data_IF_713534610098
#
_entry.id   IF_713534610098
#
_cell.length_a   1.000
_cell.length_b   1.000
_cell.length_c   1.000
_cell.angle_alpha   90.00
_cell.angle_beta   90.00
_cell.angle_gamma   90.00
#
_symmetry.space_group_name_H-M   'P 1'
#
loop_
_entity.id
_entity.type
_entity.pdbx_description
1 polymer ?
#
# COMPACT_ATOMS: atom_id res chain seq x y z
N UNK A 1 29.12 43.11 9.52
CA UNK A 1 29.93 43.09 8.57
C UNK A 1 28.39 43.17 6.87
N UNK A 2 28.77 43.83 5.95
CA UNK A 2 28.06 43.61 4.82
C UNK A 2 28.04 42.70 4.01
N UNK A 3 27.07 41.45 4.39
CA UNK A 3 27.14 40.21 3.41
C UNK A 3 27.19 40.49 2.05
N UNK A 4 27.68 40.31 1.37
CA UNK A 4 28.28 40.75 -0.10
C UNK A 4 27.45 39.01 -0.85
N UNK A 5 26.24 39.39 -2.04
CA UNK A 5 25.72 38.64 -2.85
C UNK A 5 26.70 38.23 -3.67
N UNK A 6 27.68 37.66 -3.66
CA UNK A 6 28.53 37.00 -4.85
C UNK A 6 27.38 35.79 -6.37
N UNK A 7 27.75 36.53 -7.37
CA UNK A 7 27.26 35.81 -8.74
C UNK A 7 28.10 34.05 -8.60
N UNK A 8 29.15 34.11 -8.54
CA UNK A 8 30.17 32.65 -8.49
C UNK A 8 29.41 31.68 -7.56
N UNK A 9 29.39 30.38 -8.15
CA UNK A 9 28.72 29.35 -7.47
C UNK A 9 30.23 28.71 -6.20
N UNK A 10 29.64 28.75 -4.83
CA UNK A 10 30.55 28.26 -3.37
C UNK A 10 31.64 27.42 -4.13
N UNK A 11 31.23 26.41 -5.06
CA UNK A 11 32.07 25.38 -5.52
C UNK A 11 33.49 26.08 -6.25
N UNK A 12 33.28 26.94 -6.65
CA UNK A 12 34.28 27.05 -7.13
C UNK A 12 35.12 28.25 -6.46
N UNK A 13 35.00 28.71 -5.43
CA UNK A 13 35.62 29.37 -4.64
C UNK A 13 35.80 29.13 -3.12
N UNK A 14 36.32 27.67 -3.09
CA UNK A 14 36.22 27.30 -1.74
C UNK A 14 37.30 27.33 -0.47
N UNK A 15 38.42 28.51 -0.93
CA UNK A 15 39.40 29.03 -0.41
C UNK A 15 39.00 30.82 -0.26
N UNK A 16 37.68 30.99 -0.28
CA UNK A 16 37.35 32.27 -0.09
C UNK A 16 35.90 32.50 1.06
N UNK A 17 36.04 32.78 1.80
CA UNK A 17 35.49 32.64 3.42
C UNK A 17 34.16 34.09 2.65
N UNK A 18 32.90 33.70 2.64
CA UNK A 18 32.32 35.15 2.42
C UNK A 18 30.78 34.77 3.36
N UNK A 19 30.70 35.51 3.93
CA UNK A 19 29.39 35.83 5.14
C UNK A 19 27.93 35.50 3.89
N UNK A 20 27.19 34.69 3.62
CA UNK A 20 26.00 34.54 3.11
C UNK A 20 24.68 33.80 3.59
N UNK A 21 23.73 35.62 3.59
CA UNK A 21 22.79 35.61 4.60
C UNK A 21 21.46 34.40 4.02
N UNK A 22 21.57 33.54 2.69
CA UNK A 22 20.87 33.03 1.89
C UNK A 22 21.19 31.51 2.62
N UNK A 23 22.21 31.18 3.10
CA UNK A 23 21.80 29.63 4.11
C UNK A 23 21.61 29.73 5.22
N UNK A 24 20.68 30.97 5.67
CA UNK A 24 20.29 30.52 7.03
C UNK A 24 18.60 31.48 7.03
N UNK A 25 18.37 31.77 5.44
CA UNK A 25 16.81 33.03 5.81
C UNK A 25 15.48 31.73 4.59
N UNK A 26 15.96 30.60 4.12
CA UNK A 26 15.36 29.85 3.44
C UNK A 26 15.44 29.87 2.50
N UNK A 27 15.80 30.69 1.86
CA UNK A 27 16.45 31.03 0.14
C UNK A 27 17.01 30.11 -0.70
N UNK A 28 17.46 29.83 -1.82
CA UNK A 28 17.93 28.96 -2.25
C UNK A 28 19.38 29.21 -1.87
N UNK A 29 20.43 28.86 -1.39
CA UNK A 29 21.79 29.54 -1.88
C UNK A 29 22.33 29.14 -3.01
N UNK A 30 23.61 29.67 -3.51
CA UNK A 30 24.16 29.63 -4.86
C UNK A 30 25.53 28.53 -4.71
N UNK A 31 25.33 27.65 -4.02
CA UNK A 31 26.25 26.10 -3.59
C UNK A 31 27.01 25.66 -4.90
N UNK A 32 26.14 25.12 -5.96
CA UNK A 32 26.82 24.16 -7.30
C UNK A 32 25.02 24.12 -7.70
N UNK A 33 25.75 24.01 -9.65
CA UNK A 33 24.96 23.81 -10.27
C UNK A 33 24.57 22.32 -10.62
N UNK A 34 23.84 21.57 -9.85
CA UNK A 34 24.05 20.15 -10.05
C UNK A 34 23.47 19.43 -11.56
N UNK A 35 24.38 19.20 -12.55
CA UNK A 35 24.48 18.59 -13.64
C UNK A 35 23.63 17.44 -13.89
N UNK A 36 22.67 16.73 -14.53
CA UNK A 36 22.18 17.65 -15.60
C UNK A 36 21.07 19.40 -15.16
N UNK A 37 20.78 20.28 -15.89
CA UNK A 37 19.36 20.95 -15.06
C UNK A 37 18.25 20.06 -14.89
N UNK A 38 17.79 20.26 -13.52
CA UNK A 38 16.56 19.53 -13.08
C UNK A 38 15.43 19.95 -14.14
N UNK A 39 15.05 18.82 -14.80
CA UNK A 39 13.88 18.71 -15.63
C UNK A 39 12.61 18.56 -15.08
N UNK A 40 11.31 18.75 -14.90
CA UNK A 40 10.21 18.12 -14.85
C UNK A 40 10.08 16.81 -14.95
N UNK A 41 10.33 15.80 -13.93
CA UNK A 41 9.83 14.55 -14.64
C UNK A 41 8.15 14.28 -14.65
N UNK A 42 7.59 14.02 -15.87
CA UNK A 42 6.02 13.23 -15.88
C UNK A 42 5.67 12.60 -14.76
N UNK A 43 4.68 12.85 -14.42
CA UNK A 43 4.09 12.27 -12.82
C UNK A 43 4.10 10.64 -13.84
N UNK A 44 4.26 9.45 -12.78
CA UNK A 44 3.98 8.04 -13.30
C UNK A 44 2.44 7.95 -13.60
N UNK A 45 2.35 7.78 -14.57
CA UNK A 45 1.37 7.05 -15.35
C UNK A 45 0.37 6.46 -14.43
N UNK A 46 -1.41 6.93 -14.31
CA UNK A 46 -1.83 5.59 -13.85
C UNK A 46 -1.79 4.30 -14.23
N UNK A 47 -1.72 3.26 -13.41
CA UNK A 47 -1.34 1.74 -13.78
C UNK A 47 -2.22 0.93 -12.80
N UNK A 48 -3.06 0.16 -13.32
CA UNK A 48 -3.60 -0.73 -12.63
C UNK A 48 -3.13 -1.86 -12.74
N UNK A 49 -3.45 -2.06 -11.27
CA UNK A 49 -3.18 -4.31 -10.89
C UNK A 49 -4.23 -4.89 -11.20
N UNK A 50 -3.97 -5.14 -12.50
CA UNK A 50 -5.54 -5.98 -12.82
C UNK A 50 -5.67 -7.52 -12.18
N UNK A 51 -4.15 -7.95 -12.10
CA UNK A 51 -3.90 -9.54 -11.71
C UNK A 51 -4.63 -9.78 -9.96
N UNK A 52 -4.81 -8.35 -9.78
CA UNK A 52 -5.51 -8.72 -7.97
C UNK A 52 -6.91 -8.93 -8.15
N UNK A 53 -7.56 -8.64 -8.98
CA UNK A 53 -9.22 -8.84 -9.41
C UNK A 53 -9.82 -10.18 -10.18
N UNK A 54 -8.43 -10.81 -10.15
CA UNK A 54 -8.15 -12.57 -10.47
C UNK A 54 -8.22 -13.34 -9.15
N UNK A 55 -8.22 -12.46 -8.30
CA UNK A 55 -7.57 -13.43 -6.63
C UNK A 55 -8.93 -13.78 -6.35
N UNK A 56 -9.35 -15.00 -6.76
CA UNK A 56 -10.48 -15.77 -6.81
C UNK A 56 -10.65 -16.88 -6.00
N UNK A 57 -11.25 -17.57 -4.98
CA UNK A 57 -11.00 -18.99 -4.54
C UNK A 57 -11.40 -19.72 -5.53
N UNK A 58 -10.76 -21.11 -5.31
CA UNK A 58 -11.11 -22.15 -6.39
C UNK A 58 -12.47 -22.80 -6.09
N UNK A 59 -13.43 -23.96 -6.59
CA UNK A 59 -14.55 -24.04 -6.60
C UNK A 59 -14.07 -25.03 -5.70
N UNK A 60 -15.40 -24.74 -4.57
CA UNK A 60 -15.39 -25.58 -3.33
C UNK A 60 -16.43 -26.95 -3.41
N UNK A 61 -16.81 -27.33 -4.22
CA UNK A 61 -17.99 -28.38 -4.90
C UNK A 61 -17.36 -29.30 -4.30
N UNK A 62 -15.92 -29.88 -4.75
CA UNK A 62 -15.49 -30.95 -4.01
C UNK A 62 -15.19 -31.04 -2.53
N UNK A 63 -15.50 -30.05 -1.92
CA UNK A 63 -15.54 -29.88 -0.45
C UNK A 63 -16.80 -29.89 -0.16
N UNK A 64 -18.01 -29.45 -1.00
CA UNK A 64 -19.21 -29.19 -0.96
C UNK A 64 -19.74 -31.26 -0.56
N UNK A 65 -19.60 -32.03 0.15
CA UNK A 65 -20.29 -33.05 -0.42
C UNK A 65 -21.63 -33.31 -0.58
N UNK A 66 -22.19 -34.26 -0.90
CA UNK A 66 -23.51 -34.33 -1.48
C UNK A 66 -24.46 -34.82 -0.58
N UNK A 67 -24.38 -34.02 0.80
CA UNK A 67 -25.20 -34.19 2.23
C UNK A 67 -26.80 -33.71 1.23
N UNK A 68 -26.98 -32.91 0.96
CA UNK A 68 -28.81 -32.09 0.44
C UNK A 68 -29.34 -33.25 -0.96
N UNK A 69 -28.60 -33.84 -1.25
CA UNK A 69 -29.31 -34.65 -1.97
C UNK A 69 -29.78 -35.87 -2.25
N UNK A 70 -30.13 -36.61 -0.80
CA UNK A 70 -30.98 -38.02 -0.69
C UNK A 70 -31.46 -37.54 1.06
N UNK A 71 -32.55 -37.40 0.63
CA UNK A 71 -34.08 -37.08 1.30
C UNK A 71 -33.92 -37.63 2.62
N UNK A 72 -33.44 -36.76 3.98
CA UNK A 72 -33.74 -37.38 5.43
C UNK A 72 -33.69 -36.01 5.85
N UNK A 73 -34.68 -35.22 6.38
CA UNK A 73 -33.86 -34.69 7.62
C UNK A 73 -33.70 -35.53 8.88
N UNK A 74 -32.39 -35.17 9.23
CA UNK A 74 -31.72 -36.12 10.64
C UNK A 74 -31.31 -35.12 11.06
N UNK A 75 -32.18 -33.85 11.61
CA UNK A 75 -31.79 -33.23 13.03
C UNK A 75 -31.87 -34.13 14.43
N UNK A 76 -31.57 -33.22 15.20
CA UNK A 76 -32.07 -33.95 16.42
C UNK A 76 -33.76 -34.53 16.66
N UNK A 77 -34.18 -34.56 15.73
CA UNK A 77 -35.81 -35.35 15.67
C UNK A 77 -35.30 -37.02 16.15
N UNK A 78 -34.21 -37.26 15.52
CA UNK A 78 -34.22 -38.51 15.76
C UNK A 78 -34.17 -39.25 16.83
N UNK A 79 -33.54 -38.33 18.01
CA UNK A 79 -32.97 -38.68 19.58
C UNK A 79 -34.51 -38.42 20.20
N UNK A 80 -35.17 -38.24 20.10
CA UNK A 80 -36.79 -37.38 20.78
C UNK A 80 -37.86 -38.75 20.25
N UNK A 81 -37.85 -39.05 19.11
CA UNK A 81 -39.08 -40.04 19.15
C UNK A 81 -38.66 -41.60 20.05
N UNK A 82 -37.31 -41.86 20.12
CA UNK A 82 -37.10 -42.87 21.00
C UNK A 82 -37.37 -42.77 22.74
N UNK A 83 -37.84 -41.63 23.24
CA UNK A 83 -37.84 -41.22 24.27
C UNK A 83 -39.62 -41.24 24.64
N UNK A 84 -39.95 -41.04 23.55
CA UNK A 84 -41.43 -40.58 24.11
C UNK A 84 -42.49 -41.87 23.31
N UNK A 85 -42.02 -43.40 23.26
CA UNK A 85 -42.76 -44.32 22.90
C UNK A 85 -42.31 -45.62 24.17
N UNK A 86 -41.78 -44.97 25.09
CA UNK A 86 -41.46 -46.30 25.69
C UNK A 86 -42.25 -46.47 27.04
N UNK A 87 -43.46 -45.96 27.53
CA UNK A 87 -44.76 -46.01 28.34
C UNK A 87 -45.81 -46.73 28.00
N UNK A 88 -45.77 -48.43 27.65
CA UNK A 88 -46.64 -49.30 28.09
C UNK A 88 -46.71 -50.53 28.21
N UNK A 89 -46.31 -51.30 29.37
CA UNK A 89 -46.83 -52.15 29.78
C UNK A 89 -46.15 -52.74 31.02
#
# INVERSE_FOLDING_TARGET
>A
MKASKKVVPLFERLEEYCEDSSLVNGSAPNVVRLPPDMKPIPCKPLFFDLALNLVEFPSLDDKLDVSAKKGGSAGITGFVKGFLWGGNK
#
